data_IF_776466770058
#
_entry.id   IF_776466770058
#
_cell.length_a   1.000
_cell.length_b   1.000
_cell.length_c   1.000
_cell.angle_alpha   90.00
_cell.angle_beta   90.00
_cell.angle_gamma   90.00
#
_symmetry.space_group_name_H-M   'P 1'
#
loop_
_entity.id
_entity.type
_entity.pdbx_description
1 polymer ?
#
# COMPACT_ATOMS: atom_id res chain seq x y z
N UNK A 1 7.62 -44.19 -38.37
CA UNK A 1 6.04 -44.16 -37.74
C UNK A 1 5.29 -44.21 -38.82
N UNK A 2 3.92 -44.08 -39.41
CA UNK A 2 3.49 -44.17 -40.40
C UNK A 2 2.97 -42.32 -40.85
N UNK A 3 3.03 -42.00 -41.57
CA UNK A 3 3.09 -40.38 -42.05
C UNK A 3 1.62 -39.46 -41.31
N UNK A 4 0.42 -40.94 -41.72
CA UNK A 4 -1.05 -40.62 -41.53
C UNK A 4 -1.12 -41.08 -39.92
N UNK A 5 -0.32 -41.36 -38.72
CA UNK A 5 -0.24 -41.59 -37.38
C UNK A 5 0.63 -39.95 -36.98
N UNK A 6 1.65 -39.59 -37.93
CA UNK A 6 1.91 -38.60 -37.67
C UNK A 6 1.16 -37.49 -37.71
N UNK A 7 0.64 -37.30 -38.80
CA UNK A 7 -0.90 -36.60 -38.84
C UNK A 7 -2.47 -36.42 -37.88
N UNK A 8 -2.39 -37.59 -37.15
CA UNK A 8 -3.56 -37.58 -36.20
C UNK A 8 -2.55 -36.82 -35.33
N UNK A 9 -1.34 -38.03 -34.38
CA UNK A 9 -1.28 -36.99 -33.50
C UNK A 9 -0.80 -35.37 -33.66
N UNK A 10 -0.47 -34.80 -34.52
CA UNK A 10 -0.50 -33.14 -34.68
C UNK A 10 -1.69 -32.68 -34.59
N UNK A 11 -2.74 -33.37 -35.18
CA UNK A 11 -4.42 -33.03 -35.58
C UNK A 11 -4.75 -32.83 -33.56
N UNK A 12 -4.54 -33.82 -32.67
CA UNK A 12 -4.54 -34.20 -31.73
C UNK A 12 -3.81 -32.83 -30.93
N UNK A 13 -3.03 -33.03 -30.90
CA UNK A 13 -2.28 -31.88 -30.17
C UNK A 13 -2.32 -30.46 -30.33
N UNK A 14 -3.24 -29.73 -31.60
CA UNK A 14 -3.46 -28.56 -31.91
C UNK A 14 -4.79 -28.28 -31.43
N UNK A 15 -5.81 -29.33 -31.35
CA UNK A 15 -6.97 -29.20 -30.34
C UNK A 15 -7.29 -29.15 -29.30
N UNK A 16 -5.83 -29.82 -28.66
CA UNK A 16 -5.61 -30.07 -27.07
C UNK A 16 -5.36 -28.24 -26.46
N UNK A 17 -4.65 -27.82 -27.64
CA UNK A 17 -3.95 -26.95 -27.41
C UNK A 17 -5.02 -25.63 -27.23
N UNK A 18 -5.89 -25.52 -28.66
CA UNK A 18 -6.53 -24.42 -28.47
C UNK A 18 -7.44 -25.00 -27.52
N UNK A 19 -8.13 -26.03 -27.04
CA UNK A 19 -9.30 -26.28 -25.93
C UNK A 19 -8.51 -25.52 -24.49
N UNK A 20 -7.22 -25.91 -24.18
CA UNK A 20 -6.25 -25.81 -22.97
C UNK A 20 -6.49 -23.97 -23.37
N UNK A 21 -5.99 -23.57 -24.67
CA UNK A 21 -5.72 -21.59 -24.13
C UNK A 21 -7.26 -21.08 -24.17
N UNK A 22 -8.44 -22.04 -25.12
CA UNK A 22 -10.06 -21.40 -24.46
C UNK A 22 -10.79 -21.45 -23.17
N UNK A 23 -9.93 -22.49 -22.36
CA UNK A 23 -10.39 -22.80 -21.18
C UNK A 23 -10.03 -22.19 -20.12
N UNK A 24 -8.55 -21.89 -20.63
CA UNK A 24 -7.45 -21.29 -19.45
C UNK A 24 -7.00 -19.81 -19.60
N UNK A 25 -7.45 -19.34 -20.72
CA UNK A 25 -7.53 -17.56 -21.23
C UNK A 25 -8.34 -17.16 -20.93
N UNK A 26 -9.28 -17.61 -20.46
CA UNK A 26 -10.82 -16.94 -20.06
C UNK A 26 -10.61 -16.59 -18.59
N UNK A 27 -9.31 -16.30 -17.74
CA UNK A 27 -9.76 -15.86 -16.44
C UNK A 27 -8.82 -15.19 -16.69
N UNK A 28 -9.24 -13.55 -17.09
CA UNK A 28 -8.69 -12.55 -16.66
C UNK A 28 -9.15 -12.21 -14.70
N UNK A 29 -8.09 -11.87 -14.41
CA UNK A 29 -8.15 -11.48 -12.75
C UNK A 29 -8.86 -12.37 -11.68
N UNK A 30 -7.80 -13.61 -11.60
CA UNK A 30 -7.90 -14.25 -10.20
C UNK A 30 -5.90 -13.79 -9.77
N UNK A 31 -5.75 -13.18 -8.93
CA UNK A 31 -4.53 -12.84 -7.80
C UNK A 31 -4.16 -14.18 -7.72
N UNK A 32 -2.72 -15.26 -8.21
CA UNK A 32 -2.69 -15.92 -8.14
C UNK A 32 -1.73 -15.64 -6.70
N UNK A 33 -2.33 -16.68 -5.67
CA UNK A 33 -2.35 -16.83 -4.46
C UNK A 33 -3.10 -17.40 -3.19
N UNK A 34 -4.01 -18.26 -3.42
CA UNK A 34 -4.37 -18.80 -2.45
C UNK A 34 -4.16 -19.67 -0.97
N UNK A 35 -3.12 -19.20 -0.69
CA UNK A 35 -2.64 -19.36 0.61
C UNK A 35 -4.20 -19.48 1.99
N UNK A 36 -4.14 -20.69 1.71
CA UNK A 36 -5.71 -20.84 3.29
C UNK A 36 -4.92 -20.86 4.45
N UNK A 37 -5.24 -19.11 4.49
CA UNK A 37 -4.90 -19.12 5.84
C UNK A 37 -6.09 -17.95 6.44
N UNK A 38 -6.36 -18.27 7.47
CA UNK A 38 -8.21 -17.66 8.26
C UNK A 38 -7.99 -16.45 7.47
N UNK A 39 -9.17 -16.30 6.71
CA UNK A 39 -9.14 -15.15 5.89
C UNK A 39 -9.97 -13.84 7.01
N UNK A 40 -9.42 -13.12 7.68
CA UNK A 40 -9.07 -12.06 8.45
C UNK A 40 -10.38 -11.09 7.53
N UNK A 41 -11.41 -10.56 8.48
CA UNK A 41 -12.21 -9.96 7.96
C UNK A 41 -11.86 -8.58 7.52
N UNK A 42 -10.72 -7.40 8.04
CA UNK A 42 -10.20 -6.66 7.83
C UNK A 42 -9.41 -6.84 6.14
N UNK A 43 -8.38 -7.85 6.56
CA UNK A 43 -7.58 -8.05 4.98
C UNK A 43 -8.64 -8.52 3.82
N UNK A 44 -9.77 -9.20 3.74
CA UNK A 44 -10.96 -8.72 2.66
C UNK A 44 -11.46 -7.45 2.79
N UNK A 45 -11.91 -6.74 3.34
CA UNK A 45 -12.18 -5.50 3.19
C UNK A 45 -10.80 -4.57 2.63
N UNK A 46 -9.82 -4.89 2.88
CA UNK A 46 -8.84 -4.42 2.39
C UNK A 46 -8.55 -4.46 0.69
N UNK A 47 -8.81 -5.45 0.67
CA UNK A 47 -8.02 -6.05 -0.69
C UNK A 47 -9.47 -5.46 -2.14
N UNK A 48 -11.09 -5.54 -1.34
CA UNK A 48 -11.90 -4.82 -1.67
C UNK A 48 -11.59 -3.35 -2.01
N UNK A 49 -10.97 -2.77 -1.26
CA UNK A 49 -11.02 -1.34 -1.28
C UNK A 49 -9.52 -0.97 -2.04
N UNK A 50 -8.49 -1.75 -2.59
CA UNK A 50 -8.07 -1.42 -3.03
C UNK A 50 -7.73 -1.57 -4.54
N UNK A 51 -9.12 -2.36 -4.61
CA UNK A 51 -9.60 -3.12 -6.60
C UNK A 51 -10.33 -1.83 -6.48
N UNK A 52 -11.02 -1.13 -5.75
CA UNK A 52 -11.95 -0.36 -6.01
C UNK A 52 -11.11 1.56 -6.64
N UNK A 53 -10.10 1.30 -6.08
CA UNK A 53 -8.96 2.24 -6.37
C UNK A 53 -8.96 2.14 -7.65
N UNK A 54 -9.72 2.42 -8.48
CA UNK A 54 -9.52 2.59 -10.10
C UNK A 54 -7.81 3.42 -10.10
N UNK A 55 -7.12 2.98 -11.11
CA UNK A 55 -6.05 3.45 -11.27
C UNK A 55 -5.87 5.41 -11.79
N UNK A 56 -6.05 6.00 -11.14
CA UNK A 56 -5.93 7.58 -11.80
C UNK A 56 -5.16 7.98 -12.69
N UNK A 57 -5.59 7.74 -13.78
CA UNK A 57 -5.11 8.01 -15.38
C UNK A 57 -4.97 9.92 -15.27
N UNK A 58 -3.65 10.02 -15.41
CA UNK A 58 -3.18 11.41 -15.63
C UNK A 58 -3.34 11.86 -17.09
N UNK A 59 -4.53 12.66 -17.35
CA UNK A 59 -4.08 12.69 -19.16
C UNK A 59 -3.92 14.07 -19.30
N UNK A 60 -2.74 13.96 -19.88
CA UNK A 60 -1.06 14.96 -19.96
C UNK A 60 -1.18 15.61 -20.97
N UNK A 61 -2.08 14.99 -22.28
CA UNK A 61 -2.66 16.12 -23.51
C UNK A 61 -2.21 17.59 -23.36
N UNK A 62 -2.92 18.38 -22.52
CA UNK A 62 -2.50 19.34 -22.25
C UNK A 62 -1.12 20.03 -21.98
N UNK A 63 -0.19 19.37 -21.74
CA UNK A 63 1.46 19.53 -21.92
C UNK A 63 1.60 19.39 -23.30
N UNK A 64 0.79 18.24 -24.22
CA UNK A 64 1.31 18.80 -25.40
C UNK A 64 1.20 19.82 -26.31
N UNK A 65 0.49 20.60 -26.22
CA UNK A 65 0.55 22.15 -26.23
C UNK A 65 1.34 23.13 -26.64
N UNK A 66 2.12 23.85 -27.43
CA UNK A 66 2.66 24.46 -27.60
C UNK A 66 2.71 25.77 -26.38
N UNK A 67 2.00 26.03 -26.41
CA UNK A 67 1.59 27.24 -25.16
C UNK A 67 2.29 26.38 -23.71
N UNK A 68 2.34 25.40 -23.32
CA UNK A 68 3.04 24.94 -22.44
C UNK A 68 4.66 24.14 -22.12
N UNK A 69 4.83 23.93 -23.53
CA UNK A 69 6.36 23.99 -23.55
C UNK A 69 6.96 25.76 -23.17
N UNK A 70 6.39 26.34 -23.53
CA UNK A 70 6.73 27.77 -23.25
C UNK A 70 6.45 28.42 -21.74
N UNK A 71 6.36 27.81 -20.91
CA UNK A 71 6.31 28.22 -19.46
C UNK A 71 7.41 28.37 -18.61
N UNK A 72 7.98 29.14 -18.68
CA UNK A 72 9.14 29.38 -17.82
C UNK A 72 8.85 29.40 -16.13
N UNK A 73 9.26 28.52 -15.48
CA UNK A 73 9.38 28.55 -14.18
C UNK A 73 9.79 29.71 -13.42
N UNK A 74 9.01 30.33 -13.00
CA UNK A 74 8.52 31.67 -11.86
C UNK A 74 8.82 31.41 -10.51
N UNK A 75 9.27 29.92 -9.78
CA UNK A 75 9.37 30.11 -8.43
C UNK A 75 10.89 30.83 -8.21
N UNK A 76 11.30 31.40 -7.26
CA UNK A 76 12.23 31.99 -6.63
C UNK A 76 12.24 30.94 -5.44
N UNK A 77 13.95 30.81 -5.43
CA UNK A 77 14.38 29.86 -4.33
C UNK A 77 14.47 30.85 -3.43
N UNK A 78 13.94 30.19 -1.81
CA UNK A 78 13.52 30.96 -0.83
C UNK A 78 14.95 30.08 0.01
N UNK A 79 15.93 31.21 0.77
CA UNK A 79 16.91 30.29 1.61
C UNK A 79 15.81 30.12 2.53
N UNK A 80 16.23 29.18 3.70
CA UNK A 80 16.10 28.69 4.54
C UNK A 80 16.53 30.01 5.38
N UNK A 81 15.84 30.19 6.35
CA UNK A 81 15.87 31.66 7.17
C UNK A 81 16.68 30.95 8.40
N UNK A 82 17.75 31.33 9.57
CA UNK A 82 18.19 30.70 10.16
C UNK A 82 17.27 30.50 11.53
N UNK A 83 17.40 29.36 12.09
CA UNK A 83 16.76 29.66 13.72
C UNK A 83 16.80 30.54 13.99
N UNK A 84 15.31 31.19 14.23
CA UNK A 84 14.80 32.34 15.14
C UNK A 84 15.53 32.95 16.23
N UNK A 85 15.52 33.80 17.09
CA UNK A 85 15.62 33.73 18.65
C UNK A 85 15.63 32.96 19.44
N UNK A 86 16.30 32.75 20.55
CA UNK A 86 15.81 31.64 21.16
C UNK A 86 13.98 32.14 21.99
N UNK A 87 13.62 31.33 22.02
CA UNK A 87 11.92 31.87 22.47
C UNK A 87 12.27 32.91 24.38
N UNK A 88 11.86 33.79 24.07
CA UNK A 88 11.87 34.80 25.03
C UNK A 88 11.08 34.20 26.21
N UNK A 89 9.99 33.68 26.44
CA UNK A 89 9.22 33.30 27.39
C UNK A 89 9.46 31.39 27.33
N UNK A 90 10.40 31.52 27.18
CA UNK A 90 10.53 29.61 27.38
C UNK A 90 10.54 29.55 29.00
N UNK A 91 10.01 28.60 29.30
CA UNK A 91 9.89 28.65 30.82
C UNK A 91 11.97 28.43 31.76
N UNK A 92 11.81 29.50 32.42
CA UNK A 92 13.21 28.99 32.95
C UNK A 92 13.19 28.16 33.77
N UNK A 93 14.32 26.96 33.77
CA UNK A 93 14.39 26.14 34.94
C UNK A 93 14.65 26.66 36.24
N UNK A 94 13.70 26.99 36.91
CA UNK A 94 14.22 27.97 38.11
C UNK A 94 13.35 27.48 39.11
N UNK A 95 12.87 26.49 39.71
CA UNK A 95 12.33 26.26 41.17
C UNK A 95 11.25 25.66 41.23
N UNK A 96 11.22 24.52 42.07
CA UNK A 96 9.96 23.82 42.87
C UNK A 96 9.54 22.97 42.13
N UNK A 97 10.07 21.22 41.74
CA UNK A 97 9.16 20.38 42.16
C UNK A 97 8.84 19.82 44.08
N UNK A 98 7.72 20.59 44.12
CA UNK A 98 6.78 19.86 45.61
C UNK A 98 6.16 19.30 45.15
N UNK A 99 6.68 17.90 45.64
CA UNK A 99 5.65 16.46 45.00
C UNK A 99 4.34 16.53 45.26
N UNK A 100 3.37 16.37 44.88
CA UNK A 100 2.38 15.74 44.90
C UNK A 100 2.36 14.57 45.75
N UNK A 101 1.32 14.06 46.69
CA UNK A 101 0.70 12.93 47.13
C UNK A 101 -0.90 13.94 46.78
N UNK A 102 -1.59 12.68 45.85
CA UNK A 102 -3.19 12.88 46.29
C UNK A 102 -3.09 11.44 46.53
N UNK A 103 -4.02 11.00 47.84
CA UNK A 103 -4.18 10.02 48.19
C UNK A 103 -5.24 9.33 47.59
N UNK A 104 -5.89 8.55 46.83
CA UNK A 104 -7.11 7.83 47.12
C UNK A 104 -6.92 5.98 46.58
N UNK A 105 -6.60 5.04 47.68
CA UNK A 105 -6.66 4.10 47.50
C UNK A 105 -7.93 3.71 47.07
N UNK A 106 -8.24 2.89 45.73
CA UNK A 106 -8.03 0.93 46.57
C UNK A 106 -8.20 0.68 45.25
N UNK A 107 -7.72 -0.77 44.80
CA UNK A 107 -8.23 -1.90 44.45
C UNK A 107 -7.12 -2.91 44.59
N UNK A 108 -7.42 -3.97 45.54
CA UNK A 108 -6.76 -5.01 45.89
C UNK A 108 -6.72 -5.96 44.63
N UNK A 109 -5.64 -6.63 44.42
CA UNK A 109 -5.46 -7.94 44.11
C UNK A 109 -3.94 -8.32 43.61
N UNK A 110 -3.26 -9.02 44.19
CA UNK A 110 -1.74 -9.26 44.15
C UNK A 110 -1.62 -10.02 43.39
N UNK A 111 -0.62 -9.86 42.48
CA UNK A 111 0.71 -10.41 41.99
C UNK A 111 1.25 -11.30 42.54
N UNK A 112 1.69 -12.47 41.95
CA UNK A 112 2.35 -13.76 42.30
C UNK A 112 3.76 -13.60 42.49
N UNK A 113 4.05 -15.02 42.87
CA UNK A 113 6.01 -15.54 42.94
C UNK A 113 6.19 -15.19 44.18
N UNK A 114 7.47 -15.55 45.34
CA UNK A 114 7.97 -16.92 44.96
C UNK A 114 8.59 -16.93 46.60
N UNK A 115 8.94 -17.88 46.74
CA UNK A 115 10.15 -18.67 46.47
C UNK A 115 10.77 -20.15 45.74
#
# INVERSE_FOLDING_TARGET
MKPNTIYLIIATIVVAFGAYWYFFTGTGNQPPLSTAMATNPAQVRFQTLVGELQPISFNTAIFSDPRFDALVDITTSISPESSGRSDPLAPFSGGSAAAAPNPVASSTAATGGHP
#
